data_IF_907177256928
#
_entry.id   IF_907177256928
#
_cell.length_a   1.000
_cell.length_b   1.000
_cell.length_c   1.000
_cell.angle_alpha   90.00
_cell.angle_beta   90.00
_cell.angle_gamma   90.00
#
_symmetry.space_group_name_H-M   'P 1'
#
loop_
_entity.id
_entity.type
_entity.pdbx_description
1 polymer ?
#
# COMPACT_ATOMS: atom_id res chain seq x y z
N UNK A 1 -6.74 -12.01 -17.39
CA UNK A 1 -5.59 -12.53 -18.21
C UNK A 1 -5.06 -11.07 -18.09
N UNK A 2 -4.89 -10.41 -16.84
CA UNK A 2 -4.39 -9.15 -16.79
C UNK A 2 -3.32 -8.89 -15.54
N UNK A 3 -2.89 -10.43 -14.74
CA UNK A 3 -2.23 -9.84 -13.23
C UNK A 3 -0.91 -10.01 -12.95
N UNK A 4 -0.20 -10.22 -14.31
CA UNK A 4 1.27 -10.55 -13.84
C UNK A 4 1.90 -9.36 -14.01
N UNK A 5 1.14 -7.92 -13.81
CA UNK A 5 2.32 -6.76 -14.75
C UNK A 5 1.95 -5.47 -13.52
N UNK A 6 1.33 -6.27 -12.44
CA UNK A 6 1.02 -4.84 -11.05
C UNK A 6 2.02 -5.57 -10.09
N UNK A 7 2.22 -6.86 -9.88
CA UNK A 7 3.17 -7.48 -8.59
C UNK A 7 4.27 -6.87 -8.83
N UNK A 8 4.83 -7.30 -9.99
CA UNK A 8 6.64 -6.85 -10.08
C UNK A 8 6.16 -5.30 -10.07
N UNK A 9 5.97 -4.84 -10.84
CA UNK A 9 6.25 -3.17 -11.04
C UNK A 9 6.23 -2.19 -9.99
N UNK A 10 5.73 -3.01 -8.92
CA UNK A 10 4.72 -1.50 -7.96
C UNK A 10 5.39 -1.91 -6.48
N UNK A 11 5.83 -3.51 -6.42
CA UNK A 11 6.34 -4.37 -5.11
C UNK A 11 4.98 -4.33 -4.52
N UNK A 12 3.78 -4.48 -5.03
CA UNK A 12 2.88 -5.31 -4.34
C UNK A 12 2.53 -6.94 -4.54
N UNK A 13 2.92 -7.20 -3.10
CA UNK A 13 2.35 -8.63 -2.74
C UNK A 13 1.58 -9.17 -2.12
N UNK A 14 0.63 -9.68 -2.61
CA UNK A 14 -0.44 -10.02 -1.62
C UNK A 14 0.14 -11.61 -0.99
N UNK A 15 -0.10 -10.85 0.83
CA UNK A 15 0.26 -12.18 1.69
C UNK A 15 -1.42 -12.61 2.40
N UNK A 16 -1.60 -13.44 1.36
CA UNK A 16 -2.89 -13.95 2.33
C UNK A 16 -3.75 -13.18 2.39
N UNK A 17 -4.13 -11.70 3.62
CA UNK A 17 -5.18 -11.09 3.64
C UNK A 17 -4.34 -9.76 3.93
N UNK A 18 -3.21 -9.66 3.86
CA UNK A 18 -2.67 -8.67 3.75
C UNK A 18 -1.78 -8.03 2.55
N UNK A 19 -2.42 -6.88 1.80
CA UNK A 19 -1.27 -6.14 0.85
C UNK A 19 0.03 -5.71 1.70
N UNK A 20 1.22 -6.41 0.63
CA UNK A 20 2.48 -5.68 1.48
C UNK A 20 2.61 -5.02 0.31
N UNK A 21 3.28 -3.73 1.03
CA UNK A 21 3.52 -2.42 -0.26
C UNK A 21 5.29 -2.15 0.12
N UNK A 22 5.51 -2.81 -0.70
CA UNK A 22 7.41 -2.39 -0.45
C UNK A 22 7.67 -1.18 -1.08
N UNK A 23 8.48 -0.10 -0.23
CA UNK A 23 8.86 1.39 -0.94
C UNK A 23 9.77 1.26 -1.89
N UNK A 24 9.33 0.49 -3.12
CA UNK A 24 10.06 0.37 -4.36
C UNK A 24 9.70 1.81 -5.16
N UNK A 25 8.95 3.04 -4.91
CA UNK A 25 8.71 4.10 -5.55
C UNK A 25 9.33 4.79 -5.46
N UNK A 26 9.33 5.42 -6.86
CA UNK A 26 10.74 5.76 -7.55
C UNK A 26 10.66 7.38 -6.81
N UNK A 27 11.76 8.56 -6.30
CA UNK A 27 11.60 9.07 -5.44
C UNK A 27 10.96 10.57 -6.45
N UNK A 28 10.89 10.79 -7.48
CA UNK A 28 10.05 11.33 -8.50
C UNK A 28 8.60 11.76 -8.58
N UNK A 29 8.24 10.64 -7.70
CA UNK A 29 6.66 10.58 -7.91
C UNK A 29 6.23 11.23 -6.52
N UNK A 30 5.18 12.51 -6.50
CA UNK A 30 4.91 13.01 -5.59
C UNK A 30 3.59 12.38 -5.15
N UNK A 31 2.51 11.63 -5.62
CA UNK A 31 1.36 10.62 -5.00
C UNK A 31 0.99 9.79 -6.34
N UNK A 32 0.34 9.05 -6.30
CA UNK A 32 -0.41 8.28 -7.13
C UNK A 32 -1.38 7.08 -6.49
N UNK A 33 -2.44 6.74 -7.09
CA UNK A 33 -3.49 6.05 -6.66
C UNK A 33 -3.45 4.86 -7.63
N UNK A 34 -3.92 3.70 -6.64
CA UNK A 34 -3.78 2.37 -7.08
C UNK A 34 -5.33 1.59 -6.88
N UNK A 35 -6.13 1.39 -7.70
CA UNK A 35 -7.55 0.72 -7.79
C UNK A 35 -7.02 -0.88 -7.63
N UNK A 36 -6.97 -1.24 -6.96
CA UNK A 36 -6.93 -2.86 -6.43
C UNK A 36 -8.38 -3.11 -6.40
N UNK A 37 -8.56 -4.66 -6.56
CA UNK A 37 -9.96 -5.65 -6.57
C UNK A 37 -9.41 -6.71 -5.66
N UNK A 38 -10.06 -6.80 -4.30
CA UNK A 38 -9.45 -7.78 -3.76
C UNK A 38 -10.85 -8.62 -3.73
N UNK A 39 -11.26 -10.06 -4.56
CA UNK A 39 -12.55 -10.49 -4.38
C UNK A 39 -13.51 -9.77 -5.46
N UNK A 40 -14.39 -9.55 -4.04
CA UNK A 40 -15.71 -8.80 -4.61
C UNK A 40 -15.43 -6.94 -3.64
N UNK A 41 -13.95 -6.96 -3.15
CA UNK A 41 -14.36 -5.58 -2.52
C UNK A 41 -13.20 -4.89 -3.31
N UNK A 42 -13.35 -3.51 -3.43
CA UNK A 42 -12.59 -3.25 -4.20
C UNK A 42 -11.67 -1.74 -2.80
N UNK A 43 -10.55 -1.81 -3.32
CA UNK A 43 -9.37 -0.71 -2.11
C UNK A 43 -8.98 0.51 -3.49
N UNK A 44 -9.24 1.32 -2.99
CA UNK A 44 -8.63 2.83 -3.55
C UNK A 44 -7.56 3.35 -2.62
N UNK A 45 -6.33 3.00 -3.46
CA UNK A 45 -5.11 2.76 -2.14
C UNK A 45 -4.54 4.62 -3.16
N UNK A 46 -4.47 5.50 -2.20
CA UNK A 46 -3.80 6.28 -2.45
C UNK A 46 -2.42 6.68 -1.65
N UNK A 47 -1.21 7.27 -2.38
CA UNK A 47 0.19 7.15 -1.79
C UNK A 47 0.21 8.28 -1.99
N UNK A 48 0.70 8.95 -0.99
CA UNK A 48 1.40 10.68 -1.24
C UNK A 48 2.88 10.26 -0.66
N UNK A 49 4.09 10.76 -1.63
CA UNK A 49 5.36 10.62 -1.61
C UNK A 49 6.19 12.09 -1.49
N UNK A 50 5.66 12.26 0.26
CA UNK A 50 6.01 14.11 0.34
C UNK A 50 7.73 14.27 1.13
N UNK A 51 8.48 12.62 0.85
CA UNK A 51 9.78 13.09 1.49
C UNK A 51 10.50 13.13 0.07
N UNK A 52 11.71 14.20 -0.14
CA UNK A 52 12.73 13.80 -1.10
C UNK A 52 13.77 12.29 -0.91
N UNK A 53 13.55 12.44 0.45
CA UNK A 53 14.02 10.58 1.06
C UNK A 53 12.98 10.20 1.31
N UNK A 54 12.96 8.34 1.51
CA UNK A 54 11.82 7.62 1.93
C UNK A 54 12.41 7.30 3.34
N UNK A 55 12.19 8.82 4.24
CA UNK A 55 12.29 8.20 5.61
C UNK A 55 11.63 7.06 6.12
N UNK A 56 12.04 6.51 6.87
CA UNK A 56 11.54 5.23 7.63
C UNK A 56 9.49 5.41 7.67
N UNK A 57 9.30 6.22 8.27
CA UNK A 57 8.19 6.26 8.03
C UNK A 57 6.86 6.56 7.39
N UNK A 58 5.57 5.42 7.69
CA UNK A 58 4.93 4.84 6.69
C UNK A 58 3.56 4.90 7.26
N UNK A 59 2.34 6.20 7.07
CA UNK A 59 1.30 6.08 8.08
C UNK A 59 -0.01 5.98 6.65
N UNK A 60 0.00 4.62 7.60
CA UNK A 60 -1.35 3.98 6.70
C UNK A 60 -2.64 4.20 7.12
N UNK A 61 -4.03 4.82 6.23
CA UNK A 61 -5.13 5.54 7.12
C UNK A 61 -5.89 4.74 6.21
N UNK A 62 -6.85 3.60 6.93
CA UNK A 62 -7.86 2.68 6.18
C UNK A 62 -9.00 3.50 6.17
N UNK A 63 -10.30 4.02 5.34
CA UNK A 63 -11.00 4.48 5.38
C UNK A 63 -11.44 5.72 7.14
N UNK A 64 -10.20 6.10 7.11
CA UNK A 64 -10.19 7.56 7.52
C UNK A 64 -9.66 6.67 9.24
N UNK A 65 -9.39 5.54 9.42
CA UNK A 65 -8.83 5.01 10.51
C UNK A 65 -7.46 5.07 10.16
N UNK A 66 -6.91 5.34 11.49
CA UNK A 66 -5.43 5.17 10.97
C UNK A 66 -5.07 3.79 11.77
N UNK A 67 -4.19 3.29 11.00
CA UNK A 67 -3.57 2.09 11.14
C UNK A 67 -2.02 2.08 11.27
N UNK A 68 -1.74 1.67 12.43
CA UNK A 68 -0.07 1.16 12.56
C UNK A 68 -0.14 0.13 11.98
N UNK A 69 -0.21 -0.29 10.20
CA UNK A 69 0.13 -1.67 9.52
C UNK A 69 1.26 -1.31 9.27
N UNK A 70 2.41 -1.28 9.99
CA UNK A 70 3.54 -1.07 8.84
C UNK A 70 4.94 -2.32 9.86
N UNK A 71 5.07 -2.88 8.94
CA UNK A 71 5.55 -4.64 8.67
C UNK A 71 7.45 -3.90 8.43
N UNK A 72 8.02 -4.83 9.08
CA UNK A 72 9.35 -4.82 8.86
C UNK A 72 9.94 -5.77 8.01
N UNK A 73 10.79 -5.62 6.75
CA UNK A 73 11.30 -6.60 6.10
C UNK A 73 12.19 -7.14 7.06
N UNK A 74 12.81 -8.21 6.73
CA UNK A 74 14.02 -8.64 6.85
C UNK A 74 15.88 -8.15 6.66
N UNK A 75 15.50 -6.96 5.93
CA UNK A 75 16.82 -5.67 6.10
C UNK A 75 16.21 -4.44 6.93
N UNK A 76 15.38 -4.76 8.17
CA UNK A 76 14.64 -3.73 8.43
C UNK A 76 14.05 -2.62 8.30
N UNK A 77 13.44 -2.94 6.74
CA UNK A 77 12.96 -1.72 6.04
C UNK A 77 11.59 -1.72 6.67
N UNK A 78 10.74 -0.19 6.39
CA UNK A 78 9.26 -0.35 6.47
C UNK A 78 8.52 -0.94 5.42
N UNK A 79 7.71 -1.23 5.36
CA UNK A 79 6.81 -1.86 4.58
C UNK A 79 5.32 -1.81 4.96
N UNK A 80 3.82 -0.90 4.15
CA UNK A 80 3.12 -0.52 4.17
C UNK A 80 2.11 -2.00 4.28
N UNK A 81 1.68 -2.54 5.53
CA UNK A 81 1.17 -3.76 5.49
C UNK A 81 -0.91 -3.02 5.53
N UNK A 82 -1.69 -3.04 4.47
CA UNK A 82 -3.27 -3.73 4.39
C UNK A 82 -4.14 -4.24 4.54
N UNK A 83 -4.36 -4.68 5.57
CA UNK A 83 -5.12 -5.62 5.99
C UNK A 83 -6.39 -5.76 4.68
N UNK A 84 -6.57 -6.86 4.16
CA UNK A 84 -7.58 -6.72 3.47
C UNK A 84 -8.66 -8.11 3.44
N UNK A 85 -10.02 -7.26 3.64
CA UNK A 85 -11.39 -7.93 4.70
C UNK A 85 -12.37 -7.45 2.98
N UNK A 86 -12.62 -9.07 3.19
CA UNK A 86 -13.77 -9.31 1.88
C UNK A 86 -14.88 -8.62 2.56
N UNK A 87 -15.25 -7.90 3.08
CA UNK A 87 -16.68 -7.52 3.29
C UNK A 87 -17.69 -6.64 1.79
N UNK A 88 -17.41 -6.83 0.83
CA UNK A 88 -17.71 -6.32 -0.42
C UNK A 88 -18.52 -4.37 -0.50
N UNK A 89 -17.42 -4.08 0.88
CA UNK A 89 -17.50 -2.20 -0.01
C UNK A 89 -16.43 -2.02 -0.06
N UNK A 90 -16.56 -0.91 -0.60
CA UNK A 90 -15.24 0.09 -1.00
C UNK A 90 -14.36 0.51 -0.21
N UNK A 91 -13.17 0.21 0.01
CA UNK A 91 -12.04 0.80 0.96
C UNK A 91 -11.39 1.82 0.13
N UNK A 92 -10.74 2.60 1.60
CA UNK A 92 -10.13 4.13 0.77
C UNK A 92 -9.04 3.61 1.48
N UNK A 93 -7.60 3.87 0.99
CA UNK A 93 -6.49 3.21 1.90
C UNK A 93 -5.52 5.13 1.56
N UNK A 94 -5.36 5.83 2.20
CA UNK A 94 -4.54 6.56 2.33
C UNK A 94 -2.85 5.94 2.88
N UNK A 95 -1.60 6.63 2.06
CA UNK A 95 -0.57 6.13 2.51
C UNK A 95 0.15 7.12 2.54
N UNK A 96 0.77 7.33 3.54
CA UNK A 96 1.59 8.72 3.32
C UNK A 96 3.20 8.60 3.89
N UNK A 97 4.27 8.53 3.01
CA UNK A 97 4.96 8.45 3.12
C UNK A 97 5.66 9.87 3.55
N UNK A 98 6.42 10.15 4.48
CA UNK A 98 7.18 10.77 5.34
C UNK A 98 8.85 11.46 5.59
#
# INVERSE_FOLDING_TARGET
MYRLTVETLLGLQLEVDHLRMTPCIPAHWKSYSIHYRFRETFYHITIKCNGEKPNHEIHVTVDGTVVDSVGVDESGRPQGMIPLIDDHQAHHVEVDLN
#
